data_IF_416397609284
#
_entry.id   IF_416397609284
#
_cell.length_a   1.000
_cell.length_b   1.000
_cell.length_c   1.000
_cell.angle_alpha   90.00
_cell.angle_beta   90.00
_cell.angle_gamma   90.00
#
_symmetry.space_group_name_H-M   'P 1'
#
loop_
_entity.id
_entity.type
_entity.pdbx_description
1 polymer ?
#
# COMPACT_ATOMS: atom_id res chain seq x y z
N UNK A 1 -17.99 6.25 8.44
CA UNK A 1 -17.08 5.40 8.40
C UNK A 1 -15.51 6.04 8.87
N UNK A 2 -14.55 5.52 9.21
CA UNK A 2 -13.34 6.08 9.49
C UNK A 2 -12.78 5.86 8.82
N UNK A 3 -11.93 6.19 7.88
CA UNK A 3 -10.99 5.98 6.63
C UNK A 3 -9.98 6.73 6.92
N UNK A 4 -8.73 6.20 6.50
CA UNK A 4 -7.45 6.85 6.20
C UNK A 4 -7.30 7.33 4.11
N UNK A 5 -7.23 8.34 3.82
CA UNK A 5 -7.43 9.11 2.38
C UNK A 5 -6.08 9.99 2.63
N UNK A 6 -5.59 9.25 1.21
CA UNK A 6 -4.07 9.99 0.89
C UNK A 6 -4.79 9.63 -0.98
N UNK A 7 -3.98 11.43 -1.37
CA UNK A 7 -4.00 11.46 -3.00
C UNK A 7 -2.30 12.16 -3.42
N UNK A 8 -1.38 11.29 -3.79
CA UNK A 8 -0.38 12.01 -4.65
C UNK A 8 -0.33 12.44 -5.90
N UNK A 9 0.41 12.36 -6.41
CA UNK A 9 0.26 12.64 -8.36
C UNK A 9 2.13 12.01 -8.37
N UNK A 10 1.92 11.13 -9.41
CA UNK A 10 3.41 10.56 -9.68
C UNK A 10 3.78 10.71 -11.45
N UNK A 11 4.75 11.25 -11.74
CA UNK A 11 5.30 11.94 -13.21
C UNK A 11 5.40 10.30 -13.97
N UNK A 12 4.59 9.35 -13.80
CA UNK A 12 4.81 8.08 -14.57
C UNK A 12 3.43 7.50 -15.42
N UNK A 13 3.56 6.76 -16.05
CA UNK A 13 2.44 5.96 -17.01
C UNK A 13 1.26 5.13 -16.07
N UNK A 14 0.21 5.13 -16.34
CA UNK A 14 -0.76 4.88 -15.48
C UNK A 14 0.01 2.90 -15.24
N UNK A 15 0.39 2.48 -16.62
CA UNK A 15 0.49 1.44 -16.71
C UNK A 15 2.01 0.56 -14.92
N UNK A 16 2.58 1.87 -15.11
CA UNK A 16 4.47 1.44 -14.78
C UNK A 16 3.48 1.61 -12.94
N UNK A 17 2.52 2.60 -12.81
CA UNK A 17 2.27 2.81 -11.37
C UNK A 17 0.99 1.68 -11.02
N UNK A 18 0.16 0.74 -12.14
CA UNK A 18 -0.55 0.11 -11.61
C UNK A 18 0.13 -1.43 -11.22
N UNK A 19 1.95 -1.46 -12.21
CA UNK A 19 2.58 -2.70 -11.60
C UNK A 19 3.11 -2.39 -10.14
N UNK A 20 3.65 -1.54 -9.54
CA UNK A 20 4.04 -1.26 -8.73
C UNK A 20 3.22 -1.11 -7.65
N UNK A 21 1.59 -1.40 -7.62
CA UNK A 21 0.74 -1.48 -6.76
C UNK A 21 0.01 -2.80 -6.53
N UNK A 22 0.71 -3.07 -8.11
CA UNK A 22 -0.59 -4.87 -8.43
C UNK A 22 0.48 -5.56 -8.35
N UNK A 23 1.48 -5.76 -8.24
CA UNK A 23 2.58 -6.83 -8.58
C UNK A 23 3.25 -7.42 -6.88
N UNK A 24 3.90 -8.65 -6.67
CA UNK A 24 4.70 -8.42 -5.49
C UNK A 24 6.12 -8.41 -5.69
N UNK A 25 6.44 -8.10 -6.52
CA UNK A 25 7.76 -7.24 -7.24
C UNK A 25 7.69 -5.79 -7.25
N UNK A 26 6.40 -5.11 -7.63
CA UNK A 26 6.53 -3.73 -7.40
C UNK A 26 6.35 -3.36 -6.04
N UNK A 27 5.33 -3.83 -5.34
CA UNK A 27 4.93 -4.13 -3.72
C UNK A 27 6.75 -4.04 -2.89
N UNK A 28 7.03 -5.11 -3.24
CA UNK A 28 8.76 -4.78 -2.59
C UNK A 28 9.45 -3.54 -3.22
N UNK A 29 9.34 -3.19 -4.21
CA UNK A 29 10.27 -1.98 -4.53
C UNK A 29 9.79 -0.71 -3.70
N UNK A 30 8.67 -0.47 -3.39
CA UNK A 30 8.56 0.61 -2.51
C UNK A 30 7.93 0.66 -0.70
N UNK A 31 7.17 -0.85 -0.54
CA UNK A 31 6.64 -1.07 0.40
C UNK A 31 7.53 -1.48 1.64
N UNK A 32 7.80 -3.16 1.24
CA UNK A 32 8.26 -3.62 2.50
C UNK A 32 9.07 -5.28 1.52
N UNK A 33 10.60 -5.49 1.39
CA UNK A 33 11.43 -6.51 0.80
C UNK A 33 10.81 -7.49 0.55
N UNK A 34 10.38 -8.11 2.37
CA UNK A 34 9.67 -9.19 2.35
C UNK A 34 8.37 -9.06 2.20
N UNK A 35 7.49 -8.99 0.54
CA UNK A 35 6.71 -9.31 0.24
C UNK A 35 6.68 -10.35 -0.63
N UNK A 36 5.35 -11.73 -0.24
CA UNK A 36 5.33 -13.05 -1.05
C UNK A 36 3.84 -13.31 -1.16
N UNK A 37 3.67 -14.20 -1.73
CA UNK A 37 2.34 -14.41 -2.30
C UNK A 37 2.04 -14.87 -3.44
N UNK A 38 0.72 -14.54 -4.32
CA UNK A 38 0.25 -14.37 -5.40
C UNK A 38 -0.46 -13.05 -5.68
N UNK A 39 -0.31 -12.51 -6.47
CA UNK A 39 -1.10 -10.93 -6.75
C UNK A 39 -2.63 -11.32 -7.98
N UNK A 40 -3.14 -12.25 -7.35
CA UNK A 40 -4.48 -13.12 -8.46
C UNK A 40 -5.87 -12.97 -7.67
N UNK A 41 -6.48 -12.59 -8.02
CA UNK A 41 -8.20 -12.70 -7.97
C UNK A 41 -8.65 -13.72 -6.32
N UNK A 42 -8.66 -13.47 -5.38
CA UNK A 42 -9.43 -14.59 -4.53
C UNK A 42 -7.56 -15.13 -3.48
N UNK A 43 -6.43 -14.78 -4.45
CA UNK A 43 -5.38 -15.01 -3.67
C UNK A 43 -4.87 -14.54 -2.59
N UNK A 44 -3.95 -14.63 -1.67
CA UNK A 44 -3.21 -13.69 -0.56
C UNK A 44 -1.60 -13.35 -1.20
N UNK A 45 -1.50 -12.26 -0.27
CA UNK A 45 -0.31 -11.48 -0.64
C UNK A 45 0.23 -11.39 1.04
N UNK A 46 1.47 -11.55 1.65
CA UNK A 46 1.92 -11.82 2.83
C UNK A 46 3.12 -10.86 2.86
N UNK A 47 2.62 -9.68 3.79
CA UNK A 47 4.02 -8.84 3.82
C UNK A 47 4.42 -8.87 5.66
N UNK A 48 5.53 -8.81 5.32
CA UNK A 48 6.54 -8.37 7.12
C UNK A 48 7.26 -7.21 6.94
N UNK A 49 7.39 -7.14 8.47
CA UNK A 49 8.53 -5.85 8.49
C UNK A 49 9.46 -6.38 9.45
N UNK A 50 9.88 -7.39 9.21
CA UNK A 50 10.93 -7.94 10.52
C UNK A 50 10.65 -8.28 11.80
N UNK A 51 11.00 -7.89 13.17
CA UNK A 51 10.48 -7.96 14.17
C UNK A 51 9.09 -6.86 14.57
N UNK A 52 8.94 -6.64 13.49
CA UNK A 52 7.24 -5.74 13.55
C UNK A 52 5.59 -6.53 13.55
N UNK A 53 6.72 -7.79 12.93
CA UNK A 53 4.94 -8.75 12.63
C UNK A 53 4.76 -8.64 10.86
N UNK A 54 3.59 -8.44 11.32
CA UNK A 54 2.75 -8.28 9.45
C UNK A 54 1.62 -8.64 8.93
N UNK A 55 0.96 -8.82 8.12
CA UNK A 55 0.14 -8.91 7.57
C UNK A 55 -0.30 -9.52 6.49
N UNK A 56 -1.43 -10.35 6.05
CA UNK A 56 -2.16 -10.92 4.61
C UNK A 56 -3.26 -10.48 4.90
N UNK A 57 -3.16 -10.22 3.31
CA UNK A 57 -4.00 -9.47 2.40
C UNK A 57 -4.72 -10.27 1.77
N UNK A 58 -6.02 -10.57 1.15
CA UNK A 58 -7.11 -11.45 0.23
C UNK A 58 -7.13 -10.47 -1.02
N UNK A 59 -6.88 -11.08 -2.18
CA UNK A 59 -6.82 -9.76 -3.67
C UNK A 59 -8.30 -9.74 -3.89
N UNK A 60 -9.38 -8.65 -3.63
CA UNK A 60 -10.43 -8.62 -4.08
C UNK A 60 -10.38 -7.77 -5.24
N UNK A 61 -9.61 -7.16 -5.92
CA UNK A 61 -9.72 -6.49 -7.06
C UNK A 61 -8.28 -6.24 -7.76
N UNK A 62 -7.99 -6.60 -9.35
CA UNK A 62 -6.90 -6.26 -9.98
C UNK A 62 -7.71 -5.75 -11.00
N UNK A 63 -8.15 -4.81 -11.68
CA UNK A 63 -7.97 -4.18 -13.23
C UNK A 63 -6.76 -3.12 -13.69
N UNK A 64 -6.60 -3.69 -14.70
CA UNK A 64 -5.53 -3.23 -15.24
C UNK A 64 -5.81 -1.73 -15.69
N UNK A 65 -7.00 -0.86 -15.91
CA UNK A 65 -7.82 0.47 -16.22
C UNK A 65 -7.07 1.23 -15.07
N UNK A 66 -7.14 0.86 -13.49
CA UNK A 66 -6.70 1.47 -12.45
C UNK A 66 -7.29 1.39 -11.69
N UNK A 67 -7.53 -0.23 -11.25
CA UNK A 67 -7.81 0.14 -9.56
C UNK A 67 -7.58 -1.47 -8.83
N UNK A 68 -7.30 -1.49 -7.37
CA UNK A 68 -6.85 -2.41 -6.93
C UNK A 68 -7.34 -2.45 -5.78
N UNK A 69 -7.71 -3.40 -5.39
CA UNK A 69 -8.19 -3.79 -3.54
C UNK A 69 -7.97 -5.04 -3.27
N UNK A 70 -7.59 -4.98 -1.97
CA UNK A 70 -7.16 -5.88 -0.68
C UNK A 70 -8.40 -6.05 0.01
N UNK A 71 -8.51 -6.92 1.26
CA UNK A 71 -9.02 -6.73 2.43
C UNK A 71 -7.84 -7.69 3.59
N UNK A 72 -8.05 -7.26 4.71
CA UNK A 72 -7.02 -7.54 5.62
C UNK A 72 -7.75 -8.83 6.19
N UNK A 73 -7.15 -10.03 5.85
CA UNK A 73 -7.34 -11.13 6.71
C UNK A 73 -6.69 -11.62 7.98
N UNK A 74 -5.15 -10.74 8.17
CA UNK A 74 -4.60 -11.71 9.16
C UNK A 74 -3.62 -10.52 9.46
N UNK A 75 -3.10 -10.09 10.48
CA UNK A 75 -2.42 -9.02 11.36
C UNK A 75 -2.99 -8.52 12.78
N UNK A 76 -2.54 -7.07 12.85
CA UNK A 76 -3.42 -6.34 14.23
C UNK A 76 -4.80 -6.31 14.07
N UNK A 77 -5.29 -6.64 15.16
CA UNK A 77 -6.98 -6.22 15.46
C UNK A 77 -8.08 -5.30 14.76
N UNK A 78 -6.81 -4.37 14.84
CA UNK A 78 -7.46 -3.38 14.04
C UNK A 78 -7.86 -3.09 12.56
N UNK A 79 -7.02 -3.88 11.79
CA UNK A 79 -6.64 -4.00 10.39
C UNK A 79 -7.85 -5.15 10.06
N UNK A 80 -7.70 -6.69 10.54
CA UNK A 80 -8.70 -7.46 10.29
C UNK A 80 -9.73 -6.68 9.54
N UNK A 81 -10.40 -7.42 8.50
CA UNK A 81 -11.68 -6.95 7.63
C UNK A 81 -11.61 -5.61 7.20
N UNK A 82 -10.69 -4.29 7.44
CA UNK A 82 -10.37 -3.66 6.84
C UNK A 82 -10.01 -3.76 5.27
N UNK A 83 -10.59 -3.04 4.70
CA UNK A 83 -10.07 -2.55 2.91
C UNK A 83 -9.18 -1.10 2.53
N UNK A 84 -7.95 -2.17 1.80
CA UNK A 84 -6.93 -1.12 0.81
C UNK A 84 -7.73 -0.77 -0.51
N UNK A 85 -8.24 0.34 -1.08
CA UNK A 85 -8.44 0.70 -2.17
C UNK A 85 -7.59 1.58 -2.57
N UNK A 86 -6.80 1.21 -3.73
CA UNK A 86 -6.15 2.35 -5.05
C UNK A 86 -6.96 2.52 -6.41
N UNK A 87 -7.35 3.92 -7.17
CA UNK A 87 -7.77 4.02 -7.57
C UNK A 87 -6.24 4.73 -8.62
N UNK A 88 -6.57 4.60 -9.70
CA UNK A 88 -5.07 5.18 -10.39
C UNK A 88 -5.64 5.73 -11.77
N UNK A 89 -5.81 7.28 -11.99
CA UNK A 89 -6.13 8.02 -13.30
C UNK A 89 -5.05 8.87 -13.77
N UNK A 90 -5.04 8.59 -15.23
CA UNK A 90 -3.99 9.34 -16.01
C UNK A 90 -4.35 10.65 -16.22
N UNK A 91 -3.31 11.51 -16.19
CA UNK A 91 -3.93 13.35 -16.45
C UNK A 91 -2.46 13.73 -16.97
N UNK A 92 -2.33 13.42 -18.10
CA UNK A 92 -1.40 14.53 -18.71
C UNK A 92 -0.30 13.67 -18.64
N UNK A 93 1.08 14.08 -18.03
CA UNK A 93 2.14 13.49 -17.87
C UNK A 93 1.87 12.76 -16.07
N UNK A 94 1.17 12.96 -15.47
CA UNK A 94 0.64 12.57 -14.08
C UNK A 94 0.18 11.11 -14.14
N UNK A 95 -0.24 10.05 -13.34
CA UNK A 95 -0.34 9.32 -12.92
C UNK A 95 -1.33 9.83 -11.42
N UNK A 96 -2.02 10.20 -11.10
CA UNK A 96 -3.03 10.16 -9.87
C UNK A 96 -3.39 9.07 -8.74
N UNK A 97 -2.82 8.91 -7.66
CA UNK A 97 -2.85 7.49 -6.80
C UNK A 97 -3.91 8.35 -6.22
N UNK A 98 -5.28 7.70 -5.84
CA UNK A 98 -5.96 7.79 -4.79
C UNK A 98 -6.07 6.43 -3.86
N UNK A 99 -5.55 7.12 -2.64
CA UNK A 99 -5.32 5.61 -2.06
C UNK A 99 -6.45 5.90 -0.41
N UNK A 100 -6.99 5.02 -0.03
CA UNK A 100 -7.95 4.86 0.66
C UNK A 100 -7.21 2.92 1.74
N UNK A 101 -7.26 3.88 2.93
CA UNK A 101 -7.38 2.41 3.54
C UNK A 101 -9.19 2.29 4.47
N UNK A 102 -10.39 1.83 3.93
CA UNK A 102 -11.15 1.93 5.13
C UNK A 102 -12.23 1.12 5.71
N UNK A 103 -12.50 1.34 6.50
CA UNK A 103 -13.67 0.61 7.13
C UNK A 103 -13.05 0.23 8.45
N UNK A 104 -12.70 1.41 9.32
CA UNK A 104 -11.65 1.17 10.65
C UNK A 104 -12.69 1.31 11.90
N UNK A 105 -12.45 0.26 12.60
CA UNK A 105 -14.30 0.40 13.39
C UNK A 105 -13.81 1.79 14.59
N UNK A 106 -12.64 2.11 14.44
CA UNK A 106 -12.50 2.94 15.94
C UNK A 106 -11.23 3.87 15.66
N UNK A 107 -11.22 5.56 15.73
CA UNK A 107 -9.59 5.96 15.52
C UNK A 107 -8.86 6.11 16.60
N UNK A 108 -8.13 5.00 16.96
CA UNK A 108 -7.47 4.31 17.97
C UNK A 108 -5.98 4.61 17.55
N UNK A 109 -4.99 5.25 18.13
CA UNK A 109 -3.47 6.23 18.08
C UNK A 109 -2.67 5.24 17.05
N UNK A 110 -3.23 3.70 16.85
CA UNK A 110 -2.68 2.84 16.16
C UNK A 110 -3.40 3.72 14.58
N UNK A 111 -4.66 3.75 14.29
CA UNK A 111 -4.54 4.71 13.00
C UNK A 111 -4.10 5.71 12.99
N UNK A 112 -3.67 6.35 13.67
CA UNK A 112 -3.02 7.98 13.53
C UNK A 112 -1.43 7.22 13.33
N UNK A 113 -0.73 6.49 13.56
CA UNK A 113 0.61 5.88 13.36
C UNK A 113 0.23 5.35 12.03
N UNK A 114 -0.28 4.53 11.55
CA UNK A 114 -0.71 3.90 10.46
C UNK A 114 -1.18 5.08 9.23
N UNK A 115 -1.95 6.01 9.67
CA UNK A 115 -2.23 7.01 8.46
C UNK A 115 -0.42 7.86 8.31
N UNK A 116 0.48 7.88 8.73
CA UNK A 116 1.51 8.51 8.86
C UNK A 116 2.45 8.01 7.83
N UNK A 117 2.29 6.12 8.55
CA UNK A 117 3.25 5.42 7.63
C UNK A 117 2.90 5.15 5.80
N UNK A 118 1.80 4.97 5.71
CA UNK A 118 1.09 5.43 4.35
C UNK A 118 1.33 6.63 3.58
N UNK A 119 1.23 7.71 4.50
CA UNK A 119 1.77 8.53 3.54
C UNK A 119 3.52 8.65 3.59
N UNK A 120 4.23 8.34 4.30
CA UNK A 120 5.62 7.98 3.83
C UNK A 120 5.71 6.47 3.08
N UNK A 121 5.30 5.69 2.67
CA UNK A 121 5.27 4.41 1.88
C UNK A 121 4.70 5.25 0.51
N UNK A 122 3.77 5.93 0.59
CA UNK A 122 3.25 6.25 -0.92
C UNK A 122 4.16 7.79 -1.16
N UNK A 123 4.99 8.50 -0.52
CA UNK A 123 6.68 8.60 -0.77
C UNK A 123 7.37 7.92 -1.47
N UNK A 124 7.58 6.75 -0.65
CA UNK A 124 8.53 5.60 -1.49
C UNK A 124 7.88 5.18 -3.23
N UNK A 125 6.40 5.07 -2.64
CA UNK A 125 6.40 4.95 -4.27
C UNK A 125 6.25 5.73 -5.34
N UNK A 126 5.99 6.96 -5.09
CA UNK A 126 6.62 8.02 -6.11
C UNK A 126 7.94 8.00 -6.46
N UNK A 127 8.78 8.28 -5.37
CA UNK A 127 10.46 7.46 -5.74
C UNK A 127 10.73 6.70 -6.47
N UNK A 128 9.90 5.42 -6.44
CA UNK A 128 10.16 4.08 -7.17
C UNK A 128 9.51 4.34 -8.98
N UNK A 129 8.76 4.85 -8.72
CA UNK A 129 8.10 4.55 -10.25
C UNK A 129 8.80 6.40 -11.01
N UNK A 130 9.17 7.36 -10.32
CA UNK A 130 10.00 8.49 -10.85
C UNK A 130 11.66 7.74 -11.03
N UNK A 131 12.18 7.32 -10.13
CA UNK A 131 13.78 6.97 -10.74
C UNK A 131 14.15 5.63 -10.50
N UNK A 132 12.94 5.02 -10.69
CA UNK A 132 13.35 3.33 -10.33
C UNK A 132 13.78 2.84 -8.92
N UNK A 133 14.01 3.52 -7.99
CA UNK A 133 14.13 3.31 -6.46
C UNK A 133 13.83 3.87 -5.58
N UNK A 134 12.66 2.92 -5.31
CA UNK A 134 11.67 3.43 -3.23
C UNK A 134 12.96 3.14 -2.12
N UNK A 135 12.27 3.36 -1.47
CA UNK A 135 12.55 3.18 -0.24
C UNK A 135 11.47 2.09 1.04
N UNK A 136 11.36 0.79 0.64
CA UNK A 136 10.76 -0.43 1.23
C UNK A 136 11.26 -0.41 2.76
N UNK A 137 10.55 -1.21 4.00
CA UNK A 137 11.10 -1.33 4.55
C UNK A 137 12.10 -2.75 4.46
N UNK A 138 13.27 -2.74 5.09
CA UNK A 138 13.44 -2.03 6.41
C UNK A 138 14.21 -0.60 6.28
N UNK A 139 14.55 -0.33 5.59
CA UNK A 139 14.96 1.08 4.66
C UNK A 139 14.14 2.00 4.46
N UNK A 140 12.92 2.07 5.14
CA UNK A 140 11.81 3.31 4.95
C UNK A 140 12.02 4.33 6.09
N UNK A 141 11.67 5.30 6.52
CA UNK A 141 11.30 6.17 7.25
C UNK A 141 10.71 5.98 8.91
N UNK A 142 11.77 5.53 9.61
CA UNK A 142 11.19 5.43 11.10
C UNK A 142 10.29 6.62 12.03
N UNK A 143 9.28 6.02 12.06
CA UNK A 143 8.57 7.01 12.63
C UNK A 143 7.81 7.03 13.93
N UNK A 144 8.03 5.54 14.73
CA UNK A 144 7.74 4.87 15.75
C UNK A 144 8.59 5.09 16.64
N UNK A 145 8.62 5.18 18.16
CA UNK A 145 9.24 4.57 19.52
C UNK A 145 9.33 3.20 19.98
N UNK A 146 7.96 2.59 18.97
CA UNK A 146 7.98 1.39 19.18
C UNK A 146 8.81 0.01 18.39
N UNK A 147 9.48 -0.39 19.24
CA UNK A 147 10.80 -1.09 19.31
C UNK A 147 10.49 -2.85 19.60
#
# INVERSE_FOLDING_TARGET
MIDILHRIGVVAPLDDVYQAVATPEGLAGWWTTDTTGKSEMGERLAFRFGDHGGFDMEVLELDPSGRVRWRVTDGPEEWIGTEVDWRLDQRDEYTIVQFKHEGWREPVEFMHHCSTKWATYLMSLKELVETGRGKPAPDDVQISDWH
#
